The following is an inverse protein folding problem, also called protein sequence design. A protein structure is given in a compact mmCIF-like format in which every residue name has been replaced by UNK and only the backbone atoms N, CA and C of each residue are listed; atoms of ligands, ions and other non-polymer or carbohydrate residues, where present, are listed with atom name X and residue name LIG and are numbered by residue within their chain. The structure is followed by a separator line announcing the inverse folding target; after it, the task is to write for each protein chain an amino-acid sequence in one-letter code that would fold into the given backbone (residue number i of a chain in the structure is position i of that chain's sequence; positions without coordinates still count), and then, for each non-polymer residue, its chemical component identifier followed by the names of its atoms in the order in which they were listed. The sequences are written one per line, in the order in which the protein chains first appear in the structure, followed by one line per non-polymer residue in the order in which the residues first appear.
data_IF_756496839551
#
_entry.id   IF_756496839551
#
_cell.length_a   1.000
_cell.length_b   1.000
_cell.length_c   1.000
_cell.angle_alpha   90.00
_cell.angle_beta   90.00
_cell.angle_gamma   90.00
#
_symmetry.space_group_name_H-M   'P 1'
#
loop_
_entity.id
_entity.type
_entity.pdbx_description
1 polymer ?
#
# COMPACT_ATOMS: atom_id res chain seq x y z
N UNK A 1 -7.06 29.67 23.38
CA UNK A 1 -5.56 28.99 23.01
C UNK A 1 -5.09 29.28 21.51
N UNK A 2 -4.41 30.22 21.38
CA UNK A 2 -3.72 29.94 19.58
C UNK A 2 -2.81 29.12 19.47
N UNK A 3 -3.54 27.93 18.70
CA UNK A 3 -2.79 26.84 18.22
C UNK A 3 -1.90 26.96 16.97
N UNK A 4 -1.21 28.36 16.75
CA UNK A 4 -0.18 28.57 15.81
C UNK A 4 0.42 27.67 15.70
N UNK A 5 0.12 26.43 14.69
CA UNK A 5 1.47 25.79 14.89
C UNK A 5 2.80 26.78 13.73
N UNK A 6 3.99 26.82 14.44
CA UNK A 6 4.60 27.38 13.78
C UNK A 6 5.15 26.88 11.94
N UNK A 7 4.71 25.46 11.92
CA UNK A 7 5.24 25.06 10.91
C UNK A 7 4.19 25.32 9.84
N UNK A 8 3.21 25.65 9.92
CA UNK A 8 2.01 25.65 8.90
C UNK A 8 0.93 26.90 9.09
N UNK A 9 1.12 27.28 8.17
CA UNK A 9 0.72 28.98 7.80
C UNK A 9 -0.51 29.32 8.27
N UNK A 10 -0.94 30.58 9.29
CA UNK A 10 -2.03 30.55 10.08
C UNK A 10 -3.20 30.02 9.23
N UNK A 11 -3.13 30.99 8.13
CA UNK A 11 -4.52 31.48 7.06
C UNK A 11 -4.80 29.95 6.29
N UNK A 12 -3.14 28.96 6.26
CA UNK A 12 -4.20 27.49 5.82
C UNK A 12 -4.58 26.45 6.67
N UNK A 13 -4.42 27.09 8.26
CA UNK A 13 -5.01 26.24 9.26
C UNK A 13 -6.76 26.69 9.69
N UNK A 14 -6.86 27.92 9.49
CA UNK A 14 -7.81 28.80 9.56
C UNK A 14 -8.79 27.57 8.88
N UNK A 15 -8.69 27.66 7.17
CA UNK A 15 -9.05 27.16 6.06
C UNK A 15 -9.89 25.34 6.32
N UNK A 16 -8.34 25.02 6.80
CA UNK A 16 -8.55 23.42 7.48
C UNK A 16 -9.51 22.95 8.53
N UNK A 17 -9.61 24.26 9.40
CA UNK A 17 -10.58 23.75 10.66
C UNK A 17 -12.10 23.44 10.29
N UNK A 18 -12.53 24.51 9.61
CA UNK A 18 -14.32 24.43 9.32
C UNK A 18 -14.17 22.98 8.42
N UNK A 19 -13.26 22.73 7.55
CA UNK A 19 -13.29 21.69 6.60
C UNK A 19 -13.13 20.56 7.27
N UNK A 20 -12.88 20.02 8.60
CA UNK A 20 -12.17 18.93 9.29
C UNK A 20 -13.59 19.10 10.70
N UNK A 21 -14.26 20.09 10.86
CA UNK A 21 -14.93 20.48 11.69
C UNK A 21 -17.03 19.85 11.09
N UNK A 22 -17.11 19.33 10.00
CA UNK A 22 -18.29 18.98 9.27
C UNK A 22 -18.79 17.51 9.60
N UNK A 23 -19.68 17.35 9.68
CA UNK A 23 -19.85 15.87 9.96
C UNK A 23 -19.40 14.71 8.98
N UNK A 24 -19.88 14.91 7.53
CA UNK A 24 -19.11 13.86 6.96
C UNK A 24 -17.35 13.97 7.21
N UNK A 25 -16.70 14.91 7.76
CA UNK A 25 -14.76 14.29 7.58
C UNK A 25 -15.25 14.08 9.22
N UNK A 26 -16.02 14.13 9.94
CA UNK A 26 -15.49 13.76 11.13
C UNK A 26 -16.57 12.41 11.55
N UNK A 27 -17.43 12.10 10.48
CA UNK A 27 -18.14 10.37 10.37
C UNK A 27 -16.79 9.33 9.64
N UNK A 28 -15.90 9.98 8.65
CA UNK A 28 -15.03 9.52 7.39
C UNK A 28 -13.76 8.97 8.74
N UNK A 29 -13.42 10.10 9.41
CA UNK A 29 -11.87 10.20 10.25
C UNK A 29 -12.21 9.39 11.57
N UNK A 30 -13.82 8.58 12.08
CA UNK A 30 -13.86 8.14 12.82
C UNK A 30 -14.05 6.62 12.22
N UNK A 31 -14.69 5.88 10.90
CA UNK A 31 -14.80 4.85 10.34
C UNK A 31 -13.23 4.89 10.18
N UNK A 32 -12.46 5.32 10.00
CA UNK A 32 -10.75 5.57 9.70
C UNK A 32 -10.34 4.86 11.18
N UNK A 33 -10.72 5.41 11.95
CA UNK A 33 -10.11 5.10 13.50
C UNK A 33 -10.73 3.68 13.42
N UNK A 34 -11.59 3.45 13.53
CA UNK A 34 -12.46 2.31 13.99
C UNK A 34 -11.84 0.78 12.72
N UNK A 35 -11.52 1.63 11.90
CA UNK A 35 -10.89 -0.03 10.71
C UNK A 35 -9.60 0.14 11.17
N UNK A 36 -8.51 1.00 11.98
CA UNK A 36 -7.23 0.75 12.37
C UNK A 36 -7.56 -0.05 13.55
N UNK A 37 -8.22 0.31 14.67
CA UNK A 37 -8.03 -0.55 15.80
C UNK A 37 -8.46 -1.72 15.21
N UNK A 38 -9.43 -1.90 14.32
CA UNK A 38 -10.00 -3.63 13.95
C UNK A 38 -9.24 -4.27 13.62
N UNK A 39 -8.37 -3.55 12.83
CA UNK A 39 -6.78 -4.18 12.04
C UNK A 39 -5.59 -3.69 12.54
N UNK A 40 -5.18 -3.72 13.54
CA UNK A 40 -4.03 -3.02 14.38
C UNK A 40 -2.58 -3.31 13.37
N UNK A 41 -2.72 -5.02 13.15
CA UNK A 41 -1.72 -5.32 12.41
C UNK A 41 -1.16 -5.61 10.69
N UNK A 42 -2.39 -4.28 10.26
CA UNK A 42 -2.72 -4.48 8.67
C UNK A 42 -1.85 -3.04 8.86
N UNK A 43 -0.68 -3.10 7.23
CA UNK A 43 -0.19 -1.79 7.14
C UNK A 43 0.69 -0.87 8.35
N UNK A 44 1.43 -1.60 8.83
CA UNK A 44 1.96 -1.14 10.17
C UNK A 44 3.38 -0.85 9.27
N UNK A 45 4.45 0.02 9.23
CA UNK A 45 5.78 0.13 8.62
C UNK A 45 6.20 0.86 9.40
N UNK A 46 7.85 1.12 9.42
CA UNK A 46 9.01 1.99 10.28
C UNK A 46 9.34 3.03 9.21
N UNK A 47 8.79 3.31 8.05
CA UNK A 47 9.03 4.27 7.10
C UNK A 47 9.13 5.80 7.44
N UNK A 48 7.96 5.95 8.44
CA UNK A 48 7.96 7.45 8.75
C UNK A 48 7.04 7.78 7.74
N UNK A 49 7.13 9.37 7.53
CA UNK A 49 7.14 10.13 5.77
C UNK A 49 8.08 9.65 5.13
N UNK A 50 8.86 9.65 4.74
CA UNK A 50 10.15 8.45 3.94
C UNK A 50 9.46 7.51 2.90
N UNK A 51 9.71 7.99 1.46
CA UNK A 51 9.34 6.88 0.42
C UNK A 51 9.76 6.06 0.68
N UNK A 52 9.23 5.09 0.12
CA UNK A 52 10.06 3.70 -0.24
C UNK A 52 11.23 4.14 -1.36
N UNK A 53 11.12 4.77 -2.65
CA UNK A 53 12.09 4.95 -3.35
C UNK A 53 13.43 5.76 -2.89
N UNK A 54 12.64 6.90 -1.68
CA UNK A 54 14.11 7.29 -1.12
C UNK A 54 14.58 6.44 -0.41
N UNK A 55 14.14 5.69 0.53
CA UNK A 55 14.83 4.44 1.15
C UNK A 55 15.74 3.47 0.15
N UNK A 56 15.50 3.08 -0.71
CA UNK A 56 15.65 2.34 -2.13
C UNK A 56 17.41 3.04 -2.41
N UNK A 57 17.24 4.31 -2.68
CA UNK A 57 18.54 5.19 -3.11
C UNK A 57 19.29 5.34 -1.82
N UNK A 58 19.07 5.83 -0.79
CA UNK A 58 20.01 6.03 0.43
C UNK A 58 20.52 4.27 0.51
N UNK A 59 19.74 3.63 0.67
CA UNK A 59 20.35 2.25 1.01
C UNK A 59 21.04 1.51 -0.40
N UNK A 60 20.88 2.22 -1.93
CA UNK A 60 22.09 1.72 -2.72
C UNK A 60 23.32 2.29 -2.55
N UNK A 61 22.86 3.89 -1.94
CA UNK A 61 24.48 4.60 -1.72
C UNK A 61 25.06 4.08 -0.27
N UNK A 62 24.86 3.34 0.63
CA UNK A 62 24.88 2.67 1.95
C UNK A 62 25.35 0.97 1.27
N UNK A 63 25.09 0.74 0.56
CA UNK A 63 25.48 -1.09 0.09
C UNK A 63 26.60 -1.03 -1.00
N UNK A 64 26.69 0.52 -1.79
CA UNK A 64 27.68 0.52 -2.94
C UNK A 64 27.01 0.12 -3.92
N UNK A 65 26.07 -1.11 -4.06
CA UNK A 65 25.26 -1.59 -5.33
C UNK A 65 23.38 -1.03 -4.96
N UNK A 66 22.73 -2.08 -5.90
CA UNK A 66 21.72 -2.07 -6.16
C UNK A 66 20.89 -3.40 -4.28
N UNK A 67 20.10 -2.52 -4.24
CA UNK A 67 19.43 -3.48 -2.79
C UNK A 67 18.86 -4.58 -3.54
N UNK A 68 18.53 -5.07 -2.73
CA UNK A 68 17.59 -6.89 -2.60
C UNK A 68 16.01 -5.95 -1.92
N UNK A 69 15.32 -6.83 -2.67
CA UNK A 69 13.71 -6.49 -2.32
C UNK A 69 13.75 -6.77 -0.83
N UNK A 70 14.39 -7.93 0.05
CA UNK A 70 14.32 -8.27 0.76
C UNK A 70 14.85 -7.26 1.74
N UNK A 71 16.25 -6.91 1.89
CA UNK A 71 16.92 -5.88 2.25
C UNK A 71 15.70 -3.89 2.22
N UNK A 72 15.55 -4.03 1.68
CA UNK A 72 14.52 -2.91 1.29
C UNK A 72 13.65 -2.86 2.39
N UNK A 73 12.35 -4.13 2.08
CA UNK A 73 11.97 -4.45 2.67
C UNK A 73 11.54 -4.40 4.30
N UNK A 74 12.81 -5.21 4.82
CA UNK A 74 13.02 -5.35 6.20
C UNK A 74 12.97 -3.72 6.78
N UNK A 75 14.48 -3.24 5.99
CA UNK A 75 14.55 -1.40 6.60
C UNK A 75 13.38 -0.88 6.93
N UNK A 76 11.74 -0.99 6.03
CA UNK A 76 10.96 -0.31 6.02
C UNK A 76 9.65 -1.47 6.89
N UNK A 77 10.13 -2.74 7.70
CA UNK A 77 9.66 -3.51 8.47
C UNK A 77 9.64 -4.07 10.00
N UNK A 78 11.36 -4.24 10.11
CA UNK A 78 11.85 -4.29 10.88
C UNK A 78 12.21 -3.33 11.94
N UNK A 79 12.13 -3.70 13.75
CA UNK A 79 12.36 -2.76 14.65
C UNK A 79 13.70 -1.65 14.38
N UNK A 80 13.90 -0.81 15.06
CA UNK A 80 15.30 0.18 14.61
C UNK A 80 16.71 -1.07 16.00
N UNK A 81 17.37 -1.49 15.10
CA UNK A 81 18.22 -2.03 16.43
C UNK A 81 17.82 -3.35 17.11
N UNK A 82 16.74 -3.96 16.67
CA UNK A 82 16.36 -5.79 16.31
C UNK A 82 16.33 -6.28 15.39
N UNK A 83 16.03 -7.72 14.97
CA UNK A 83 15.66 -8.23 13.63
C UNK A 83 14.23 -8.41 13.81
N UNK A 84 13.27 -7.54 15.09
CA UNK A 84 11.92 -8.16 15.34
C UNK A 84 11.32 -7.46 14.08
N UNK A 85 10.38 -7.77 13.77
CA UNK A 85 8.85 -7.49 12.84
C UNK A 85 8.54 -6.57 13.53
N UNK A 86 7.47 -5.46 12.92
CA UNK A 86 6.97 -4.33 13.36
C UNK A 86 5.46 -5.05 13.52
N UNK A 87 5.02 -5.58 12.57
CA UNK A 87 3.97 -6.66 13.14
C UNK A 87 3.97 -8.27 12.53
N UNK A 88 3.05 -8.77 13.10
CA UNK A 88 3.05 -10.11 13.31
C UNK A 88 2.61 -10.71 11.44
N UNK A 89 1.86 -9.46 10.74
CA UNK A 89 1.58 -10.06 9.23
C UNK A 89 3.02 -9.49 8.60
N UNK A 90 3.81 -8.65 9.16
CA UNK A 90 4.88 -8.79 8.04
C UNK A 90 6.10 -9.44 8.62
N UNK A 91 5.94 -10.14 9.35
CA UNK A 91 6.62 -11.57 9.42
C UNK A 91 6.37 -12.56 9.20
N UNK A 92 5.05 -13.15 8.71
CA UNK A 92 4.29 -14.39 8.60
C UNK A 92 4.53 -14.11 6.73
N UNK A 93 4.57 -12.71 6.19
CA UNK A 93 4.39 -12.69 4.89
C UNK A 93 5.86 -13.05 4.68
N UNK A 94 6.72 -12.42 5.01
CA UNK A 94 8.14 -12.93 4.86
C UNK A 94 8.83 -14.24 5.22
N UNK A 95 8.26 -14.67 5.90
CA UNK A 95 8.63 -16.18 6.18
C UNK A 95 7.71 -16.82 4.87
N UNK A 96 6.92 -16.69 5.07
CA UNK A 96 5.89 -17.04 3.56
C UNK A 96 6.25 -17.27 2.53
N UNK A 97 7.18 -16.14 2.24
CA UNK A 97 7.68 -15.27 0.81
C UNK A 97 8.94 -16.31 0.70
N UNK A 98 10.13 -16.23 1.75
CA UNK A 98 11.63 -16.94 1.91
C UNK A 98 11.40 -18.47 2.11
N UNK A 99 10.73 -18.96 1.92
CA UNK A 99 9.56 -20.36 1.56
C UNK A 99 9.19 -20.74 0.34
N UNK A 100 8.62 -20.29 -0.29
CA UNK A 100 8.11 -20.11 -1.61
C UNK A 100 9.29 -19.72 -2.14
N UNK A 101 10.25 -19.09 -1.99
CA UNK A 101 11.33 -19.08 -2.99
C UNK A 101 12.29 -20.10 -2.79
N UNK A 102 12.41 -20.87 -1.65
CA UNK A 102 13.14 -22.10 -1.47
C UNK A 102 12.67 -23.00 -2.27
N UNK A 103 11.87 -23.20 -1.78
CA UNK A 103 10.42 -24.35 -3.00
C UNK A 103 10.81 -24.06 -4.84
N UNK A 104 10.08 -23.19 -4.58
CA UNK A 104 10.18 -22.71 -6.12
C UNK A 104 11.58 -22.84 -7.21
N UNK A 105 12.42 -22.51 -6.54
CA UNK A 105 14.01 -21.99 -7.27
C UNK A 105 15.18 -23.13 -6.44
N UNK A 106 15.12 -24.06 -6.75
CA UNK A 106 16.47 -25.34 -6.68
C UNK A 106 17.55 -24.36 -7.17
N UNK A 107 18.54 -25.09 -6.91
CA UNK A 107 20.10 -24.37 -6.70
C UNK A 107 20.69 -24.50 -8.81
N UNK A 108 19.98 -24.83 -9.73
CA UNK A 108 20.07 -25.28 -10.75
C UNK A 108 19.27 -23.57 -11.59
N UNK A 109 18.56 -23.08 -11.04
CA UNK A 109 17.62 -22.10 -11.28
C UNK A 109 18.19 -20.48 -10.67
N UNK A 110 18.24 -19.84 -11.21
CA UNK A 110 19.06 -18.31 -10.59
C UNK A 110 17.95 -17.64 -10.24
N UNK A 111 17.81 -17.76 -8.62
CA UNK A 111 16.81 -16.79 -7.95
C UNK A 111 16.44 -15.38 -8.45
N UNK A 112 15.70 -14.73 -8.75
CA UNK A 112 15.01 -13.78 -9.30
C UNK A 112 15.37 -12.66 -7.59
N UNK A 113 15.00 -11.51 -8.07
CA UNK A 113 15.36 -10.44 -6.46
C UNK A 113 13.70 -10.35 -5.81
N UNK A 114 12.90 -10.39 -6.70
CA UNK A 114 11.63 -10.56 -6.35
C UNK A 114 10.76 -11.44 -7.61
N UNK A 115 10.01 -12.13 -7.51
CA UNK A 115 9.14 -12.89 -7.75
C UNK A 115 7.36 -11.96 -7.50
N UNK A 116 7.20 -11.72 -8.42
CA UNK A 116 5.96 -10.59 -8.08
C UNK A 116 4.81 -11.63 -7.91
N UNK A 117 4.62 -12.90 -8.87
CA UNK A 117 3.65 -13.47 -8.32
C UNK A 117 3.50 -14.36 -7.36
N UNK A 118 4.90 -14.98 -6.59
CA UNK A 118 4.91 -15.30 -5.30
C UNK A 118 4.57 -14.40 -4.59
N UNK A 119 4.53 -13.20 -4.24
CA UNK A 119 4.29 -12.07 -3.28
C UNK A 119 3.14 -11.86 -3.45
N UNK A 120 2.80 -11.59 -4.56
CA UNK A 120 1.31 -11.54 -4.64
C UNK A 120 0.16 -11.87 -4.12
N UNK A 121 0.42 -13.67 -4.59
CA UNK A 121 -0.42 -14.28 -3.77
C UNK A 121 -0.52 -14.92 -2.64
N UNK A 122 0.86 -14.43 -1.63
CA UNK A 122 1.01 -14.37 -0.64
C UNK A 122 0.21 -13.24 0.14
N UNK A 123 0.81 -11.94 -0.13
CA UNK A 123 -0.25 -10.82 0.07
C UNK A 123 -1.67 -10.95 -0.20
N UNK A 124 -2.23 -11.82 -0.19
CA UNK A 124 -3.59 -12.21 -0.73
C UNK A 124 -4.21 -10.88 -1.74
N UNK A 125 -3.48 -10.74 -3.05
CA UNK A 125 -3.78 -10.25 -4.04
C UNK A 125 -3.99 -8.91 -4.13
N UNK A 126 -3.92 -8.29 -5.44
CA UNK A 126 -4.26 -7.00 -5.64
C UNK A 126 -5.45 -6.29 -5.46
N UNK A 127 -5.64 -5.19 -3.97
CA UNK A 127 -7.11 -4.37 -3.33
C UNK A 127 -6.61 -3.65 -4.23
N UNK A 128 -7.89 -3.27 -4.86
CA UNK A 128 -8.91 -1.61 -6.09
C UNK A 128 -6.95 -1.50 -6.93
N UNK A 129 -6.30 -2.36 -7.37
CA UNK A 129 -5.31 -1.81 -8.50
C UNK A 129 -3.98 -1.57 -7.31
N UNK A 130 -3.68 -2.16 -6.47
CA UNK A 130 -3.13 -1.96 -5.41
C UNK A 130 -2.16 -3.21 -4.50
N UNK A 131 -1.17 -3.31 -4.79
CA UNK A 131 -0.53 -4.57 -3.72
C UNK A 131 0.09 -4.01 -2.67
N UNK A 132 -0.05 -4.70 -1.43
CA UNK A 132 0.47 -4.24 -0.46
C UNK A 132 1.79 -3.64 -0.40
N UNK A 133 2.24 -2.37 0.13
CA UNK A 133 3.37 -1.85 0.45
C UNK A 133 3.91 -1.61 -1.62
N UNK A 134 3.78 -2.39 -2.36
CA UNK A 134 3.45 -2.03 -3.63
C UNK A 134 3.06 -0.58 -4.34
N UNK A 135 3.25 0.71 -3.80
CA UNK A 135 2.48 1.94 -4.82
C UNK A 135 3.44 1.78 -6.39
N UNK A 136 3.02 2.78 -6.63
CA UNK A 136 3.49 2.88 -8.19
C UNK A 136 5.17 2.23 -8.61
N UNK A 137 6.06 1.76 -7.43
CA UNK A 137 7.35 1.41 -7.83
C UNK A 137 7.19 -0.17 -8.31
N UNK A 138 6.33 -1.07 -8.43
CA UNK A 138 6.56 -1.95 -9.18
C UNK A 138 5.56 -1.88 -10.66
N UNK A 139 6.72 -2.22 -11.41
CA UNK A 139 5.12 -2.63 -13.19
C UNK A 139 4.93 -3.49 -12.21
N UNK A 140 3.57 -3.15 -11.83
CA UNK A 140 2.78 -4.42 -11.57
C UNK A 140 2.00 -4.83 -12.96
N UNK A 141 1.80 -4.02 -14.23
CA UNK A 141 1.29 -4.25 -15.13
C UNK A 141 1.45 -5.85 -15.44
N UNK A 142 2.49 -6.16 -14.78
CA UNK A 142 3.34 -7.74 -15.61
C UNK A 142 2.36 -9.04 -14.88
N UNK A 143 2.15 -8.46 -13.04
CA UNK A 143 1.23 -9.09 -12.46
C UNK A 143 0.51 -9.22 -11.96
N UNK A 144 -0.28 -7.84 -12.95
CA UNK A 144 -1.80 -7.27 -13.48
C UNK A 144 -2.59 -8.31 -14.67
N UNK A 145 -1.70 -8.31 -15.84
CA UNK A 145 -1.88 -8.99 -16.84
C UNK A 145 -1.93 -10.63 -16.35
N UNK A 146 -1.43 -11.12 -15.70
CA UNK A 146 -1.09 -12.59 -15.58
C UNK A 146 -2.63 -12.75 -14.91
N UNK A 147 -3.12 -11.85 -13.55
CA UNK A 147 -4.28 -12.41 -12.99
C UNK A 147 -5.35 -11.78 -13.69
N UNK A 148 -5.29 -10.62 -14.48
CA UNK A 148 -6.62 -10.24 -15.19
C UNK A 148 -7.45 -11.59 -16.16
N UNK A 149 -6.54 -12.21 -16.57
CA UNK A 149 -6.82 -13.57 -17.66
C UNK A 149 -7.29 -14.28 -16.86
N UNK A 150 -7.06 -14.86 -15.44
CA UNK A 150 -7.86 -15.70 -14.99
C UNK A 150 -8.88 -15.48 -13.74
N UNK A 151 -9.31 -14.25 -13.61
CA UNK A 151 -10.10 -14.03 -12.80
C UNK A 151 -10.99 -13.31 -13.85
N UNK A 152 -12.32 -14.27 -13.78
CA UNK A 152 -13.56 -13.94 -14.54
C UNK A 152 -14.23 -12.89 -13.25
N UNK A 153 -14.94 -12.12 -13.96
CA UNK A 153 -15.07 -10.66 -13.45
C UNK A 153 -16.22 -10.83 -12.38
N UNK A 154 -16.47 -10.88 -10.84
CA UNK A 154 -17.01 -10.67 -10.06
C UNK A 154 -18.57 -10.57 -11.29
N UNK A 155 -19.48 -11.31 -11.35
CA UNK A 155 -20.73 -10.69 -11.45
C UNK A 155 -21.30 -9.29 -10.18
N UNK A 156 -20.73 -8.39 -10.66
CA UNK A 156 -21.61 -6.97 -9.90
C UNK A 156 -22.56 -6.90 -10.94
N UNK A 157 -23.43 -6.68 -10.75
CA UNK A 157 -24.94 -6.55 -11.31
C UNK A 157 -24.51 -5.20 -12.22
N UNK A 158 -25.00 -5.26 -13.17
CA UNK A 158 -25.14 -3.98 -14.36
C UNK A 158 -26.16 -2.46 -13.79
N UNK A 159 -25.29 -1.83 -13.33
CA UNK A 159 -25.75 -0.59 -13.02
C UNK A 159 -26.10 -0.09 -14.31
N UNK A 160 -27.07 -0.34 -14.60
CA UNK A 160 -28.12 0.62 -15.90
C UNK A 160 -27.66 2.06 -16.22
N UNK A 161 -27.46 2.48 -16.94
CA UNK A 161 -26.78 3.97 -17.48
C UNK A 161 -27.79 4.34 -17.49
N UNK A 162 -28.15 5.26 -16.32
CA UNK A 162 -29.48 6.33 -16.41
C UNK A 162 -29.03 7.18 -17.15
N UNK A 163 -29.68 7.20 -18.50
CA UNK A 163 -29.37 8.29 -19.78
C UNK A 163 -29.87 9.68 -19.18
N UNK A 164 -29.16 10.60 -19.14
CA UNK A 164 -29.22 11.83 -18.62
C UNK A 164 -30.91 12.54 -19.66
N UNK A 165 -32.29 12.82 -19.14
CA UNK A 165 -33.38 13.40 -19.64
C UNK A 165 -32.97 14.84 -19.86
N UNK A 166 -33.03 14.61 -21.68
CA UNK A 166 -32.73 15.96 -22.24
C UNK A 166 -34.20 16.95 -21.95
N UNK A 167 -34.10 17.44 -21.08
CA UNK A 167 -35.48 19.15 -21.15
C UNK A 167 -35.55 19.55 -22.51
N UNK A 168 -37.08 19.94 -23.18
CA UNK A 168 -37.45 20.35 -24.26
C UNK A 168 -38.74 20.64 -23.67
N UNK A 169 -39.29 21.73 -23.25
CA UNK A 169 -40.56 22.29 -23.22
C UNK A 169 -40.50 22.91 -24.77
N UNK A 170 -41.96 23.66 -25.12
CA UNK A 170 -42.75 23.98 -26.12
C UNK A 170 -43.00 23.20 -27.23
N UNK A 171 -44.13 23.00 -27.63
CA UNK A 171 -45.40 23.78 -27.16
C UNK A 171 -46.56 23.00 -27.21
#
# INVERSE_FOLDING_TARGET
MDYSLVWMRRDYWESLCPRWATGPWKERSQVAKCNQVAHPEKNVHNSGSVSYATHNQNLRHELERAPTFRELFDLTHKRKGTDDYVSESARTITETYDRTMADRYSEDTPQPNLDPKAWVDIVGGPRRVRVYNFGDNLDTTLVMSSYASSVAPPAYASLSVVTPRSGGDDI
#
